data_IF_140705860158
#
_entry.id   IF_140705860158
#
_cell.length_a   1.000
_cell.length_b   1.000
_cell.length_c   1.000
_cell.angle_alpha   90.00
_cell.angle_beta   90.00
_cell.angle_gamma   90.00
#
_symmetry.space_group_name_H-M   'P 1'
#
loop_
_entity.id
_entity.type
_entity.pdbx_description
1 polymer ?
#
# COMPACT_ATOMS: atom_id res chain seq x y z
N UNK A 1 27.25 -19.79 64.49
CA UNK A 1 26.57 -19.00 63.82
C UNK A 1 27.16 -19.47 62.45
N UNK A 2 29.24 -19.63 62.63
CA UNK A 2 29.76 -19.47 61.36
C UNK A 2 29.10 -20.88 60.79
N UNK A 3 29.22 -22.39 61.68
CA UNK A 3 29.67 -23.25 60.56
C UNK A 3 28.02 -23.50 59.65
N UNK A 4 27.03 -23.11 59.87
CA UNK A 4 25.93 -23.48 58.96
C UNK A 4 26.10 -22.47 57.81
N UNK A 5 26.54 -21.64 57.75
CA UNK A 5 26.56 -21.12 56.29
C UNK A 5 27.87 -21.87 55.35
N UNK A 6 29.16 -22.29 55.96
CA UNK A 6 29.98 -22.86 55.54
C UNK A 6 29.40 -24.44 55.04
N UNK A 7 28.24 -25.32 55.61
CA UNK A 7 27.77 -26.17 55.20
C UNK A 7 26.84 -26.24 54.16
N UNK A 8 26.09 -24.76 54.00
CA UNK A 8 25.16 -24.15 52.60
C UNK A 8 26.06 -24.00 51.33
N UNK A 9 27.26 -23.62 51.15
CA UNK A 9 27.52 -22.90 50.15
C UNK A 9 28.39 -24.14 49.37
N UNK A 10 28.65 -24.80 50.42
CA UNK A 10 29.17 -26.42 49.83
C UNK A 10 28.23 -27.29 49.00
N UNK A 11 27.05 -27.33 49.61
CA UNK A 11 25.33 -27.76 49.08
C UNK A 11 25.87 -27.30 47.93
N UNK A 12 25.29 -25.55 47.63
CA UNK A 12 25.50 -24.62 46.46
C UNK A 12 26.84 -25.39 45.12
N UNK A 13 27.60 -25.18 45.80
CA UNK A 13 28.48 -25.58 44.74
C UNK A 13 29.05 -27.13 43.68
N UNK A 14 28.19 -28.31 45.01
CA UNK A 14 27.85 -29.29 44.61
C UNK A 14 26.77 -29.53 43.37
N UNK A 15 26.21 -28.64 43.71
CA UNK A 15 24.56 -28.05 42.62
C UNK A 15 24.92 -27.93 41.31
N UNK A 16 25.90 -26.83 41.41
CA UNK A 16 26.31 -26.59 40.01
C UNK A 16 27.46 -27.66 39.26
N UNK A 17 27.83 -28.02 39.87
CA UNK A 17 28.56 -29.10 39.30
C UNK A 17 28.05 -30.20 38.48
N UNK A 18 27.23 -30.83 39.31
CA UNK A 18 26.67 -32.17 39.01
C UNK A 18 25.60 -32.05 37.41
N UNK A 19 25.05 -30.48 37.63
CA UNK A 19 23.77 -30.19 36.43
C UNK A 19 24.88 -29.55 34.76
N UNK A 20 26.13 -29.10 35.29
CA UNK A 20 27.33 -29.06 33.99
C UNK A 20 27.78 -30.51 33.73
N UNK A 21 27.58 -31.68 34.18
CA UNK A 21 27.90 -33.28 33.61
C UNK A 21 27.10 -33.69 33.05
N UNK A 22 25.56 -33.32 33.05
CA UNK A 22 24.64 -34.03 32.71
C UNK A 22 23.93 -33.62 31.20
N UNK A 23 24.74 -32.41 30.37
CA UNK A 23 24.45 -32.32 29.11
C UNK A 23 25.43 -32.19 27.87
N UNK A 24 25.94 -33.77 28.12
CA UNK A 24 26.89 -33.94 26.48
C UNK A 24 27.24 -35.39 26.44
N UNK A 25 26.03 -35.46 25.44
CA UNK A 25 26.21 -36.89 24.63
C UNK A 25 25.02 -36.48 23.62
N UNK A 26 24.70 -36.81 22.46
CA UNK A 26 25.53 -36.98 20.66
C UNK A 26 25.79 -35.97 20.24
N UNK A 27 26.66 -35.45 19.29
CA UNK A 27 26.53 -34.77 17.93
C UNK A 27 27.75 -35.77 17.19
N UNK A 28 26.59 -36.61 16.58
CA UNK A 28 27.41 -37.11 15.39
C UNK A 28 27.49 -36.10 14.00
N UNK A 29 28.59 -36.48 13.43
CA UNK A 29 29.35 -35.47 12.49
C UNK A 29 28.13 -35.31 11.08
N UNK A 30 27.62 -33.98 10.69
CA UNK A 30 27.68 -33.60 10.10
C UNK A 30 27.76 -31.84 9.51
N UNK A 31 28.74 -31.82 8.50
CA UNK A 31 29.71 -30.85 8.30
C UNK A 31 28.26 -29.92 7.85
N UNK A 32 28.79 -28.30 8.20
CA UNK A 32 27.61 -27.89 7.28
C UNK A 32 28.39 -27.35 6.34
N UNK A 33 28.02 -27.20 5.20
CA UNK A 33 27.95 -26.85 3.61
C UNK A 33 27.94 -25.53 4.01
N UNK A 34 29.05 -24.78 3.50
CA UNK A 34 29.15 -23.59 3.47
C UNK A 34 28.03 -22.48 2.95
N UNK A 35 27.86 -21.67 3.69
CA UNK A 35 26.89 -21.03 3.50
C UNK A 35 27.29 -19.54 2.43
N UNK A 36 26.69 -20.04 0.96
CA UNK A 36 26.71 -19.05 0.15
C UNK A 36 26.86 -17.70 0.31
N UNK A 37 27.53 -16.79 -0.01
CA UNK A 37 28.38 -15.96 0.29
C UNK A 37 27.72 -14.28 -0.83
N UNK A 38 26.27 -14.36 -0.24
CA UNK A 38 25.94 -13.22 -1.01
C UNK A 38 24.33 -13.12 -0.13
N UNK A 39 24.78 -12.50 0.74
CA UNK A 39 23.62 -11.53 1.60
C UNK A 39 24.47 -10.15 1.75
N UNK A 40 24.50 -9.43 0.29
CA UNK A 40 25.19 -8.01 0.47
C UNK A 40 24.53 -7.28 1.86
N UNK A 41 25.03 -6.84 2.81
CA UNK A 41 24.90 -5.69 3.65
C UNK A 41 24.16 -4.56 3.01
N UNK A 42 23.37 -4.41 2.47
CA UNK A 42 23.02 -3.51 2.05
C UNK A 42 22.94 -2.18 2.90
N UNK A 43 23.63 -1.13 2.56
CA UNK A 43 23.13 0.28 3.03
C UNK A 43 22.14 0.74 3.13
N UNK A 44 21.19 1.46 4.37
CA UNK A 44 19.94 1.90 3.86
C UNK A 44 19.78 3.11 3.47
N UNK A 45 21.01 3.67 3.20
CA UNK A 45 21.16 5.19 2.22
C UNK A 45 20.89 4.44 0.79
N UNK A 46 22.17 3.31 0.47
CA UNK A 46 21.81 3.41 -1.03
C UNK A 46 20.17 2.15 -1.29
N UNK A 47 19.25 1.87 -0.27
CA UNK A 47 18.25 1.77 -0.62
C UNK A 47 17.19 2.69 -0.89
N UNK A 48 17.28 3.73 -0.09
CA UNK A 48 16.79 4.86 -0.14
C UNK A 48 17.22 5.45 -1.60
N UNK A 49 18.31 5.98 -2.05
CA UNK A 49 18.76 6.50 -3.66
C UNK A 49 17.82 5.79 -4.25
N UNK A 50 18.11 4.03 -4.32
CA UNK A 50 17.47 3.83 -5.38
C UNK A 50 15.93 3.77 -5.61
N UNK A 51 14.91 3.81 -4.19
CA UNK A 51 14.00 3.85 -4.12
C UNK A 51 13.37 5.43 -4.49
N UNK A 52 13.93 6.55 -4.24
CA UNK A 52 13.74 7.79 -4.56
C UNK A 52 13.47 7.87 -6.33
N UNK A 53 14.32 7.40 -6.96
CA UNK A 53 14.58 7.33 -8.82
C UNK A 53 13.20 7.21 -8.95
N UNK A 54 11.93 6.30 -8.08
CA UNK A 54 10.93 5.84 -9.09
C UNK A 54 9.85 6.49 -8.42
N UNK A 55 9.65 7.52 -7.28
CA UNK A 55 8.58 7.74 -6.35
C UNK A 55 8.08 9.36 -7.46
N UNK A 56 9.32 9.67 -8.12
CA UNK A 56 8.28 10.79 -9.39
C UNK A 56 7.54 10.04 -10.15
N UNK A 57 7.88 9.14 -10.94
CA UNK A 57 6.99 8.22 -12.15
C UNK A 57 5.49 7.83 -11.52
N UNK A 58 6.21 6.88 -9.84
CA UNK A 58 4.55 6.47 -9.25
C UNK A 58 3.78 7.72 -8.80
N UNK A 59 4.02 9.17 -8.51
CA UNK A 59 3.38 9.78 -8.24
C UNK A 59 2.80 10.41 -9.44
N UNK A 60 3.23 10.46 -10.57
CA UNK A 60 2.35 10.53 -11.83
C UNK A 60 1.88 9.89 -12.25
N UNK A 61 1.70 8.42 -12.09
CA UNK A 61 0.93 7.11 -12.81
C UNK A 61 -0.32 7.33 -11.31
N UNK A 62 -0.14 7.67 -9.94
CA UNK A 62 -0.76 7.47 -9.25
C UNK A 62 -2.37 8.89 -9.80
N UNK A 63 -1.78 10.07 -10.31
CA UNK A 63 -2.35 11.22 -10.75
C UNK A 63 -3.08 10.53 -12.64
N UNK A 64 -2.49 10.11 -13.42
CA UNK A 64 -2.99 9.64 -14.33
C UNK A 64 -4.42 8.14 -14.42
N UNK A 65 -3.87 7.54 -13.27
CA UNK A 65 -5.19 6.63 -12.54
C UNK A 65 -5.96 6.94 -12.38
N UNK A 66 -6.23 8.10 -11.56
CA UNK A 66 -6.83 8.87 -10.76
C UNK A 66 -7.70 9.40 -11.46
N UNK A 67 -7.53 10.21 -12.78
CA UNK A 67 -8.24 11.09 -13.78
C UNK A 67 -8.58 10.19 -14.25
N UNK A 68 -8.16 8.65 -15.05
CA UNK A 68 -8.72 7.41 -15.56
C UNK A 68 -9.99 6.99 -14.51
N UNK A 69 -9.99 6.84 -13.22
CA UNK A 69 -10.65 5.98 -12.73
C UNK A 69 -12.02 7.08 -12.47
N UNK A 70 -11.39 8.57 -12.38
CA UNK A 70 -12.72 9.45 -12.14
C UNK A 70 -13.67 9.88 -13.54
N UNK A 71 -12.97 9.37 -14.66
CA UNK A 71 -13.84 9.31 -16.28
C UNK A 71 -14.62 8.00 -16.41
N UNK A 72 -14.49 7.10 -15.58
CA UNK A 72 -15.10 5.55 -15.52
C UNK A 72 -15.92 5.83 -14.74
N UNK A 73 -15.89 6.35 -13.07
CA UNK A 73 -16.79 6.37 -12.49
C UNK A 73 -17.26 7.63 -11.50
N UNK A 74 -17.82 8.37 -12.39
CA UNK A 74 -18.23 9.51 -12.25
C UNK A 74 -19.12 10.11 -11.35
N UNK A 75 -18.89 10.84 -9.89
CA UNK A 75 -19.72 11.27 -8.93
C UNK A 75 -19.59 10.43 -7.78
N UNK A 76 -18.63 9.02 -7.76
CA UNK A 76 -18.69 7.73 -6.94
C UNK A 76 -17.26 8.10 -6.07
N UNK A 77 -17.33 7.85 -4.75
CA UNK A 77 -15.92 7.23 -4.04
C UNK A 77 -14.97 6.72 -4.86
N UNK A 78 -13.87 7.15 -4.76
CA UNK A 78 -12.84 5.92 -5.22
C UNK A 78 -11.71 5.74 -4.26
N UNK A 79 -11.20 4.83 -4.78
CA UNK A 79 -10.17 4.38 -3.35
C UNK A 79 -8.94 3.69 -3.95
N UNK A 80 -7.59 3.68 -4.40
CA UNK A 80 -6.58 2.81 -4.62
C UNK A 80 -5.59 2.61 -4.22
N UNK A 81 -4.92 2.04 -4.49
CA UNK A 81 -2.83 2.30 -3.82
C UNK A 81 -2.12 2.07 -5.56
N UNK A 82 -1.50 3.29 -5.68
CA UNK A 82 -0.73 3.78 -6.85
C UNK A 82 0.66 2.36 -6.52
N UNK A 83 1.18 2.56 -5.51
CA UNK A 83 2.10 1.73 -5.18
C UNK A 83 2.19 0.22 -5.54
N UNK A 84 0.82 -0.26 -5.26
CA UNK A 84 0.72 -1.73 -5.36
C UNK A 84 -0.02 -1.84 -6.64
N UNK A 85 -0.37 -1.00 -7.30
CA UNK A 85 -0.59 -1.40 -8.83
C UNK A 85 0.73 -1.55 -9.66
N UNK A 86 1.28 0.15 -9.16
CA UNK A 86 2.35 0.04 -10.16
C UNK A 86 3.86 -1.20 -9.97
N UNK A 87 3.71 -1.49 -8.50
CA UNK A 87 4.57 -2.86 -8.29
C UNK A 87 3.99 -4.08 -9.01
N UNK A 88 2.46 -4.75 -9.09
CA UNK A 88 2.35 -5.26 -9.91
C UNK A 88 2.53 -5.47 -11.35
N UNK A 89 2.40 -4.19 -11.94
CA UNK A 89 2.77 -4.24 -13.43
C UNK A 89 4.14 -4.13 -13.64
N UNK A 90 5.19 -3.56 -13.10
CA UNK A 90 6.76 -3.44 -12.85
C UNK A 90 7.16 -5.30 -12.97
N UNK A 91 6.27 -5.82 -11.82
CA UNK A 91 6.65 -7.45 -11.75
C UNK A 91 6.41 -7.80 -13.56
N UNK A 92 5.19 -7.26 -13.99
CA UNK A 92 4.98 -7.72 -15.35
C UNK A 92 6.16 -7.75 -16.26
N UNK A 93 6.46 -6.21 -16.29
CA UNK A 93 7.55 -5.86 -17.06
C UNK A 93 8.74 -6.59 -17.34
N UNK A 94 8.89 -7.31 -15.95
CA UNK A 94 10.26 -8.58 -15.98
C UNK A 94 9.97 -9.50 -17.17
N UNK A 95 8.47 -10.00 -16.93
CA UNK A 95 8.18 -10.83 -17.88
C UNK A 95 8.03 -10.53 -19.24
N UNK A 96 8.05 -9.41 -19.87
CA UNK A 96 7.65 -8.68 -20.57
C UNK A 96 8.78 -8.23 -22.07
N UNK A 97 8.84 -8.09 -23.41
CA UNK A 97 9.61 -7.78 -24.12
C UNK A 97 9.19 -7.07 -25.24
N UNK A 98 10.03 -6.21 -25.69
CA UNK A 98 9.46 -5.36 -26.96
C UNK A 98 8.81 -4.37 -26.87
N UNK A 99 8.03 -3.79 -27.12
CA UNK A 99 6.86 -2.79 -27.57
C UNK A 99 5.84 -3.31 -26.40
N UNK A 100 5.72 -4.69 -25.83
CA UNK A 100 4.56 -4.69 -24.90
C UNK A 100 5.79 -4.71 -23.30
N UNK A 101 6.88 -4.85 -23.35
CA UNK A 101 7.19 -3.94 -22.22
C UNK A 101 7.70 -2.87 -22.00
N UNK A 102 7.50 -2.11 -23.15
CA UNK A 102 7.89 -0.84 -23.49
C UNK A 102 6.66 0.21 -23.32
N UNK A 103 5.47 -0.19 -23.40
CA UNK A 103 3.72 0.00 -23.24
C UNK A 103 3.68 -0.34 -21.08
N UNK A 104 4.11 -1.24 -20.74
CA UNK A 104 4.22 -1.33 -19.32
C UNK A 104 4.57 -0.55 -18.89
N UNK A 105 5.63 -0.03 -18.83
CA UNK A 105 6.43 1.26 -18.18
C UNK A 105 6.35 2.56 -18.35
N UNK A 106 5.79 2.67 -19.64
CA UNK A 106 5.60 4.19 -19.91
C UNK A 106 4.11 4.28 -19.54
N UNK A 107 3.09 3.33 -19.66
CA UNK A 107 1.87 3.43 -18.50
C UNK A 107 2.50 3.48 -17.43
N UNK A 108 3.35 2.91 -16.53
CA UNK A 108 3.66 3.46 -15.00
C UNK A 108 4.18 5.00 -15.06
N UNK A 109 4.02 5.47 -16.05
CA UNK A 109 4.56 7.46 -16.48
C UNK A 109 5.97 6.99 -15.74
N UNK A 110 7.17 5.93 -16.06
CA UNK A 110 8.51 5.99 -16.72
C UNK A 110 8.40 6.55 -18.13
N UNK A 111 9.80 7.70 -18.38
CA UNK A 111 10.37 7.73 -19.03
C UNK A 111 11.81 7.20 -19.29
N UNK A 112 11.49 6.27 -20.22
CA UNK A 112 12.79 5.39 -20.79
C UNK A 112 13.99 5.69 -21.37
N UNK A 113 13.41 6.83 -21.58
CA UNK A 113 14.63 7.94 -22.57
C UNK A 113 15.77 8.10 -20.88
N UNK A 114 15.41 8.34 -19.87
CA UNK A 114 15.75 8.80 -18.98
C UNK A 114 16.14 8.15 -17.57
N UNK A 115 15.43 6.89 -17.42
CA UNK A 115 15.38 5.63 -16.62
C UNK A 115 15.46 4.50 -17.15
N UNK A 116 16.69 3.73 -17.20
CA UNK A 116 17.19 2.93 -16.99
C UNK A 116 15.99 1.44 -16.71
N UNK A 117 15.86 0.79 -17.26
CA UNK A 117 14.69 -0.31 -16.65
C UNK A 117 15.43 -1.35 -15.32
N UNK A 118 16.75 -1.35 -15.66
CA UNK A 118 16.86 -2.14 -14.71
C UNK A 118 17.11 -1.30 -13.20
N UNK A 119 17.26 0.17 -13.10
CA UNK A 119 16.90 1.15 -12.16
C UNK A 119 15.38 0.92 -11.58
N UNK A 120 14.66 1.32 -13.05
CA UNK A 120 13.32 1.05 -12.54
C UNK A 120 12.66 -0.31 -11.34
N UNK A 121 13.26 -1.16 -11.75
CA UNK A 121 13.31 -3.00 -11.05
C UNK A 121 14.12 -2.85 -9.74
N UNK A 122 15.23 -1.77 -9.52
CA UNK A 122 15.76 -1.82 -8.14
C UNK A 122 15.36 -1.31 -7.41
N UNK A 123 14.67 0.15 -7.59
CA UNK A 123 13.93 0.98 -7.40
C UNK A 123 12.68 0.23 -6.85
N UNK A 124 11.70 -0.50 -7.41
CA UNK A 124 10.68 -1.22 -6.84
C UNK A 124 11.49 -2.01 -5.59
N UNK A 125 12.95 -2.80 -6.14
CA UNK A 125 13.32 -3.57 -4.81
C UNK A 125 13.33 -2.90 -3.60
N UNK A 126 13.90 -1.86 -3.67
CA UNK A 126 14.33 -1.43 -2.55
C UNK A 126 12.99 -0.42 -2.32
N UNK A 127 12.20 -0.17 -2.93
CA UNK A 127 11.02 0.39 -2.20
C UNK A 127 10.34 -0.75 -1.53
N UNK A 128 10.46 -1.82 -1.95
CA UNK A 128 9.26 -3.20 -1.20
C UNK A 128 10.25 -3.20 0.03
N UNK A 129 11.21 -3.33 -0.07
CA UNK A 129 12.12 -3.51 1.22
C UNK A 129 12.06 -2.51 2.36
N UNK A 130 11.95 -1.32 1.84
CA UNK A 130 11.64 0.14 2.82
C UNK A 130 10.13 0.09 3.69
N UNK A 131 9.72 -0.52 2.67
CA UNK A 131 7.94 -0.63 3.04
C UNK A 131 7.37 -1.84 4.02
N UNK A 132 8.60 -3.07 3.58
CA UNK A 132 8.78 -4.23 4.59
C UNK A 132 9.59 -4.18 5.67
N UNK A 133 10.10 -3.23 6.30
CA UNK A 133 10.82 -3.21 7.67
C UNK A 133 10.22 -3.66 8.65
N UNK A 134 11.10 -4.49 9.38
CA UNK A 134 10.89 -5.19 10.58
C UNK A 134 10.91 -3.80 11.59
N UNK A 135 10.03 -4.14 12.63
CA UNK A 135 9.72 -3.25 13.29
C UNK A 135 8.79 -1.94 13.36
N UNK A 136 8.26 -1.54 12.12
CA UNK A 136 7.32 -0.54 11.34
C UNK A 136 6.24 -1.07 12.61
N UNK A 137 6.13 0.11 12.86
CA UNK A 137 4.21 0.54 13.72
C UNK A 137 3.26 0.50 12.52
N UNK A 138 3.41 0.32 11.86
CA UNK A 138 2.63 0.52 10.64
C UNK A 138 2.36 -0.85 9.81
N UNK A 139 1.42 -1.79 10.43
CA UNK A 139 0.94 -2.97 9.43
C UNK A 139 0.95 -2.85 7.82
N UNK A 140 1.46 -3.30 6.89
CA UNK A 140 1.66 -2.92 5.55
C UNK A 140 1.70 -4.21 5.36
N UNK A 141 0.36 -4.81 4.78
CA UNK A 141 0.90 -6.15 3.80
C UNK A 141 0.51 -5.95 1.93
N UNK A 142 1.78 -6.01 1.54
CA UNK A 142 1.43 -5.83 -0.01
C UNK A 142 1.66 -7.25 -0.61
N UNK A 143 1.00 -7.44 -1.58
CA UNK A 143 1.00 -8.42 -2.38
C UNK A 143 0.92 -8.70 -3.69
N UNK A 144 1.69 -9.42 -4.49
CA UNK A 144 1.46 -9.62 -6.05
C UNK A 144 1.18 -10.48 -6.37
N UNK A 145 0.61 -11.81 -6.99
CA UNK A 145 0.53 -13.41 -6.96
C UNK A 145 0.31 -12.52 -8.59
N UNK A 146 0.66 -14.01 -9.10
CA UNK A 146 0.69 -14.09 -10.66
C UNK A 146 -0.25 -15.40 -10.84
N UNK A 147 -1.44 -15.95 -11.10
CA UNK A 147 -1.87 -17.17 -11.35
C UNK A 147 -1.49 -17.43 -12.84
N UNK A 148 -1.08 -18.49 -12.86
CA UNK A 148 -0.89 -18.86 -14.50
C UNK A 148 -1.25 -20.15 -14.64
N UNK A 149 -1.87 -20.91 -16.36
CA UNK A 149 -2.77 -21.86 -16.30
C UNK A 149 -1.47 -22.76 -16.22
N UNK A 150 -2.13 -23.93 -15.42
CA UNK A 150 -1.53 -25.09 -15.35
C UNK A 150 -0.52 -26.20 -16.21
N UNK A 151 -0.59 -26.00 -17.60
CA UNK A 151 0.18 -26.15 -18.40
C UNK A 151 0.89 -25.12 -18.97
N UNK A 152 0.93 -23.95 -19.10
CA UNK A 152 2.29 -23.25 -19.27
C UNK A 152 3.49 -23.92 -17.79
N UNK A 153 4.55 -23.15 -18.18
CA UNK A 153 5.85 -23.61 -17.39
C UNK A 153 6.78 -21.76 -17.17
N UNK A 154 6.43 -21.76 -16.32
CA UNK A 154 7.43 -20.33 -16.57
C UNK A 154 8.57 -20.82 -16.26
N UNK A 155 9.63 -20.03 -16.57
CA UNK A 155 11.11 -19.77 -16.43
C UNK A 155 11.69 -19.75 -15.24
N UNK A 156 12.25 -20.52 -14.63
CA UNK A 156 13.55 -20.54 -13.57
C UNK A 156 14.06 -19.32 -13.69
N UNK A 157 14.93 -18.42 -14.70
CA UNK A 157 15.20 -17.14 -14.61
C UNK A 157 13.72 -16.22 -13.84
N UNK A 158 12.91 -16.14 -14.61
CA UNK A 158 11.51 -15.63 -14.14
C UNK A 158 11.15 -15.91 -12.71
N UNK A 159 10.99 -16.75 -12.35
CA UNK A 159 10.67 -17.58 -10.81
C UNK A 159 11.59 -16.38 -9.90
N UNK A 160 12.68 -16.70 -10.20
CA UNK A 160 14.02 -16.63 -9.70
C UNK A 160 14.02 -15.03 -9.00
N UNK A 161 13.46 -14.00 -10.40
CA UNK A 161 13.68 -12.46 -10.26
C UNK A 161 12.38 -11.83 -9.27
N UNK A 162 11.75 -12.72 -10.07
CA UNK A 162 10.39 -12.14 -8.83
C UNK A 162 9.93 -11.97 -7.72
N UNK A 163 11.19 -13.72 -7.08
CA UNK A 163 11.20 -13.63 -5.80
C UNK A 163 12.20 -12.81 -4.97
N UNK A 164 12.83 -12.36 -5.87
CA UNK A 164 14.22 -11.76 -5.52
C UNK A 164 14.11 -9.79 -5.26
N UNK A 165 13.14 -9.50 -6.27
CA UNK A 165 13.41 -8.39 -6.65
C UNK A 165 11.37 -7.98 -5.76
N UNK A 166 10.70 -8.63 -6.35
CA UNK A 166 9.39 -8.02 -5.95
C UNK A 166 8.66 -9.12 -4.71
N UNK A 167 9.50 -9.86 -4.08
CA UNK A 167 8.88 -10.78 -2.99
C UNK A 167 7.38 -11.86 -4.01
N UNK A 168 6.83 -11.31 -5.41
CA UNK A 168 6.56 -11.43 -5.97
C UNK A 168 5.99 -13.41 -5.80
N UNK A 169 4.87 -14.05 -6.03
CA UNK A 169 4.67 -15.53 -6.29
C UNK A 169 4.22 -15.98 -7.38
N UNK A 170 4.69 -16.86 -8.10
CA UNK A 170 3.87 -17.53 -9.16
C UNK A 170 3.05 -18.55 -8.85
N UNK A 171 1.69 -18.44 -9.00
CA UNK A 171 0.66 -19.90 -8.78
C UNK A 171 0.37 -20.13 -9.69
N UNK A 172 0.10 -21.86 -9.69
CA UNK A 172 -0.25 -22.42 -11.19
C UNK A 172 -1.67 -22.91 -11.00
N UNK A 173 -2.55 -22.65 -11.80
CA UNK A 173 -4.19 -22.57 -11.02
C UNK A 173 -4.91 -23.43 -12.68
N UNK A 174 -5.75 -23.90 -12.46
CA UNK A 174 -6.48 -24.99 -13.56
C UNK A 174 -8.12 -23.86 -14.03
N UNK A 175 -7.35 -22.92 -15.14
CA UNK A 175 -8.40 -22.45 -15.77
C UNK A 175 -9.69 -22.59 -15.94
N UNK A 176 -9.56 -24.03 -16.30
CA UNK A 176 -10.07 -24.75 -17.34
C UNK A 176 -11.36 -25.18 -16.03
N UNK A 177 -11.62 -25.18 -14.84
CA UNK A 177 -12.21 -25.28 -14.07
C UNK A 177 -12.34 -23.82 -13.27
N UNK A 178 -12.93 -23.60 -13.88
CA UNK A 178 -12.79 -21.46 -13.74
C UNK A 178 -13.46 -21.40 -11.91
N UNK A 179 -14.42 -22.38 -11.39
CA UNK A 179 -15.33 -21.91 -10.17
C UNK A 179 -14.10 -22.43 -9.51
N UNK A 180 -13.28 -23.42 -9.34
CA UNK A 180 -12.05 -23.99 -8.37
C UNK A 180 -10.68 -22.64 -8.36
N UNK A 181 -10.75 -22.34 -9.94
CA UNK A 181 -9.78 -21.30 -9.80
C UNK A 181 -9.90 -20.14 -9.04
N UNK A 182 -11.08 -19.63 -9.54
CA UNK A 182 -11.92 -18.57 -8.58
C UNK A 182 -11.62 -18.45 -7.30
N UNK A 183 -12.37 -19.59 -6.54
CA UNK A 183 -11.85 -19.95 -5.15
C UNK A 183 -10.41 -20.03 -4.62
N UNK A 184 -9.48 -20.33 -5.58
CA UNK A 184 -8.46 -20.26 -5.51
C UNK A 184 -7.82 -19.24 -4.89
N UNK A 185 -8.07 -18.16 -5.88
CA UNK A 185 -7.49 -16.84 -5.87
C UNK A 185 -7.98 -16.11 -4.67
N UNK A 186 -9.41 -16.24 -4.61
CA UNK A 186 -9.90 -15.25 -3.82
C UNK A 186 -10.22 -15.60 -2.00
N UNK A 187 -9.54 -17.24 -1.81
CA UNK A 187 -9.20 -17.72 -0.75
C UNK A 187 -7.58 -17.08 -0.57
N UNK A 188 -6.53 -17.10 -1.70
CA UNK A 188 -5.38 -16.28 -1.43
C UNK A 188 -5.42 -15.37 -0.94
N UNK A 189 -6.12 -14.15 -1.44
CA UNK A 189 -6.27 -12.88 -1.19
C UNK A 189 -6.99 -12.66 0.08
N UNK A 190 -7.81 -13.47 0.63
CA UNK A 190 -8.64 -13.48 1.74
C UNK A 190 -7.74 -13.67 3.27
N UNK A 191 -7.06 -14.71 2.52
CA UNK A 191 -5.88 -14.85 3.58
C UNK A 191 -4.64 -14.07 4.04
N UNK A 192 -4.29 -13.68 2.84
CA UNK A 192 -3.59 -12.87 2.90
C UNK A 192 -3.89 -10.94 3.80
N UNK A 193 -4.95 -10.91 3.35
CA UNK A 193 -6.08 -9.80 3.74
C UNK A 193 -6.55 -9.76 4.97
N UNK A 194 -6.17 -10.83 6.06
CA UNK A 194 -6.59 -11.36 7.31
C UNK A 194 -8.17 -10.95 7.30
N UNK A 195 -9.05 -11.67 6.13
CA UNK A 195 -10.24 -11.83 5.76
C UNK A 195 -11.14 -10.26 5.24
N UNK A 196 -10.57 -8.98 5.36
CA UNK A 196 -10.75 -7.54 4.81
C UNK A 196 -11.16 -7.74 3.26
N UNK A 197 -10.95 -8.74 2.60
CA UNK A 197 -10.65 -8.51 1.26
C UNK A 197 -11.04 -10.56 0.88
N UNK A 198 -12.50 -10.24 0.91
CA UNK A 198 -12.92 -11.49 0.98
C UNK A 198 -13.21 -12.10 -0.95
N UNK A 199 -13.12 -11.04 -1.72
CA UNK A 199 -13.41 -11.24 -3.09
C UNK A 199 -12.97 -10.20 -4.00
N UNK A 200 -11.95 -10.70 -4.75
CA UNK A 200 -11.80 -9.66 -5.96
C UNK A 200 -12.08 -10.00 -7.53
N UNK A 201 -11.65 -11.74 -7.88
CA UNK A 201 -12.64 -11.28 -8.87
C UNK A 201 -14.01 -12.09 -8.62
N UNK A 202 -14.86 -11.69 -9.66
CA UNK A 202 -16.56 -11.80 -9.81
C UNK A 202 -16.53 -13.40 -10.60
N UNK A 203 -16.19 -13.26 -11.69
CA UNK A 203 -16.26 -14.14 -12.83
C UNK A 203 -14.73 -14.51 -13.38
N UNK A 204 -14.54 -15.62 -13.94
CA UNK A 204 -13.17 -16.34 -14.48
C UNK A 204 -13.21 -17.24 -15.37
N UNK A 205 -13.33 -16.83 -17.09
CA UNK A 205 -13.22 -17.61 -18.15
C UNK A 205 -12.38 -18.84 -18.31
N UNK A 206 -12.74 -19.90 -18.59
CA UNK A 206 -12.37 -21.08 -18.98
C UNK A 206 -11.19 -21.02 -19.50
N UNK A 207 -11.10 -20.30 -20.64
CA UNK A 207 -9.35 -19.74 -21.87
C UNK A 207 -8.81 -18.70 -20.84
N UNK A 208 -8.98 -18.49 -19.73
CA UNK A 208 -7.45 -17.78 -18.81
C UNK A 208 -6.74 -18.11 -18.64
N UNK A 209 -5.73 -18.03 -19.18
CA UNK A 209 -4.24 -17.51 -19.42
C UNK A 209 -3.15 -17.77 -17.59
N UNK A 210 -3.39 -16.27 -18.12
CA UNK A 210 -3.10 -15.81 -16.70
C UNK A 210 -4.02 -14.26 -15.92
N UNK A 211 -3.55 -14.35 -14.72
CA UNK A 211 -4.76 -13.72 -13.60
C UNK A 211 -3.55 -12.92 -12.85
N UNK A 212 -3.27 -11.61 -13.20
CA UNK A 212 -2.76 -10.64 -11.98
C UNK A 212 -3.85 -10.37 -10.95
N UNK A 213 -3.48 -10.43 -9.51
CA UNK A 213 -4.29 -10.43 -8.44
C UNK A 213 -3.57 -9.30 -7.71
N UNK A 214 -3.31 -8.14 -7.41
CA UNK A 214 -2.97 -7.23 -6.47
C UNK A 214 -3.60 -6.87 -5.43
N UNK A 215 -3.56 -7.02 -4.26
CA UNK A 215 -3.65 -6.56 -3.56
C UNK A 215 -3.12 -5.53 -2.18
N UNK A 216 -3.66 -4.99 -1.36
CA UNK A 216 -2.72 -4.02 0.06
C UNK A 216 -3.52 -3.95 1.07
N UNK A 217 -2.95 -4.16 2.30
CA UNK A 217 -3.72 -4.05 3.32
C UNK A 217 -3.02 -3.05 4.21
N UNK A 218 -3.51 -2.24 4.73
CA UNK A 218 -2.89 -1.54 5.90
C UNK A 218 -3.91 -0.95 6.91
N UNK A 219 -2.71 -1.05 8.12
CA UNK A 219 -3.45 -1.13 9.57
C UNK A 219 -2.19 -0.04 10.31
N UNK A 220 -2.46 1.01 10.51
CA UNK A 220 -2.20 2.27 11.35
C UNK A 220 -2.91 2.33 12.11
N UNK A 221 -2.15 3.05 13.69
CA UNK A 221 -3.19 3.54 14.29
C UNK A 221 -2.76 5.47 14.63
N UNK A 222 -3.52 6.04 14.48
CA UNK A 222 -2.97 7.73 14.37
C UNK A 222 -1.48 7.77 15.63
N UNK A 223 -1.12 8.76 15.70
CA UNK A 223 0.12 9.03 16.23
C UNK A 223 -0.47 9.84 17.96
N UNK A 224 -1.30 10.59 17.50
CA UNK A 224 -2.73 10.73 18.92
C UNK A 224 -4.26 10.31 17.97
N UNK A 225 -4.75 9.68 18.54
CA UNK A 225 -6.41 9.35 18.43
C UNK A 225 -7.46 10.27 18.39
N UNK A 226 -8.32 10.14 17.96
CA UNK A 226 -9.71 10.80 18.34
C UNK A 226 -10.44 10.34 19.63
N UNK A 227 -11.08 11.24 20.24
CA UNK A 227 -11.63 10.58 21.41
C UNK A 227 -13.20 10.31 21.01
N UNK A 228 -13.24 9.23 21.37
CA UNK A 228 -14.86 8.26 20.56
C UNK A 228 -15.99 9.16 21.20
N UNK A 229 -15.48 9.58 22.45
CA UNK A 229 -16.92 10.23 23.33
C UNK A 229 -17.04 11.49 21.88
N UNK A 230 -16.36 12.12 21.20
CA UNK A 230 -16.24 13.42 21.33
C UNK A 230 -17.08 13.20 19.24
N UNK A 231 -17.21 11.63 19.14
CA UNK A 231 -17.87 11.18 17.46
C UNK A 231 -19.44 11.88 18.05
N UNK A 232 -20.22 12.18 17.48
CA UNK A 232 -21.00 12.78 16.76
C UNK A 232 -21.96 12.81 15.69
N UNK A 233 -23.24 12.71 15.92
CA UNK A 233 -23.92 12.78 14.36
C UNK A 233 -23.79 14.35 13.99
N UNK A 234 -23.55 14.38 12.26
CA UNK A 234 -23.28 15.50 11.77
C UNK A 234 -23.56 15.03 10.59
N UNK A 235 -24.06 16.26 9.54
CA UNK A 235 -24.22 16.59 8.20
C UNK A 235 -23.23 16.25 7.47
N UNK A 236 -22.82 15.33 6.09
CA UNK A 236 -22.01 15.47 5.19
C UNK A 236 -23.03 15.88 3.62
N UNK A 237 -22.42 17.13 3.19
CA UNK A 237 -22.72 17.84 2.03
C UNK A 237 -22.47 17.02 0.91
N UNK A 238 -23.39 16.12 0.56
CA UNK A 238 -22.71 15.28 -1.44
C UNK A 238 -22.79 16.21 -2.51
N UNK A 239 -23.52 16.70 -2.11
CA UNK A 239 -23.67 18.39 -3.35
C UNK A 239 -24.63 19.19 -2.55
N UNK A 240 -25.28 20.42 -3.75
CA UNK A 240 -26.19 21.56 -3.09
C UNK A 240 -27.31 21.48 -2.42
N UNK A 241 -27.35 20.24 -3.03
CA UNK A 241 -29.08 19.72 -2.68
C UNK A 241 -28.76 18.34 -2.30
N UNK A 242 -27.95 17.71 -1.88
CA UNK A 242 -28.09 16.76 -0.79
C UNK A 242 -26.92 16.38 0.54
N UNK A 243 -27.37 16.04 1.18
CA UNK A 243 -26.71 15.93 2.89
C UNK A 243 -27.03 14.30 3.39
N UNK A 244 -26.32 13.62 3.95
CA UNK A 244 -26.59 12.79 4.35
C UNK A 244 -25.66 12.75 5.98
N UNK A 245 -26.34 12.26 7.32
CA UNK A 245 -26.21 11.94 8.14
C UNK A 245 -24.90 10.92 8.24
N UNK A 246 -23.31 11.13 8.50
CA UNK A 246 -22.52 10.73 9.33
C UNK A 246 -21.90 10.62 10.48
N UNK A 247 -21.22 10.06 11.28
CA UNK A 247 -20.46 9.75 12.46
C UNK A 247 -19.21 10.70 12.06
N UNK A 248 -19.28 12.18 12.74
CA UNK A 248 -18.29 13.01 13.11
C UNK A 248 -17.54 12.94 13.67
N UNK A 249 -15.98 12.22 13.64
CA UNK A 249 -14.83 12.58 14.50
C UNK A 249 -14.19 13.95 14.69
N UNK A 250 -13.96 14.56 15.89
CA UNK A 250 -13.53 15.98 16.43
C UNK A 250 -12.36 15.74 17.42
N UNK A 251 -11.23 16.50 16.94
CA UNK A 251 -10.46 16.79 17.78
C UNK A 251 -9.49 18.19 17.68
N UNK A 252 -9.48 18.87 18.61
CA UNK A 252 -8.50 19.94 18.66
C UNK A 252 -7.01 19.33 19.05
N UNK A 253 -5.97 20.02 18.27
CA UNK A 253 -4.89 19.89 18.30
C UNK A 253 -3.76 20.61 17.68
N UNK A 254 -2.59 20.43 17.65
CA UNK A 254 -1.48 20.70 16.82
C UNK A 254 -1.00 19.75 15.56
N UNK A 255 -1.38 20.24 14.05
CA UNK A 255 -1.51 19.77 12.87
C UNK A 255 -0.84 20.50 11.59
N UNK A 256 0.09 19.36 11.23
CA UNK A 256 0.22 19.94 9.85
C UNK A 256 -0.67 20.67 8.66
N UNK A 257 -0.92 21.75 7.95
CA UNK A 257 -1.70 22.09 7.67
C UNK A 257 -1.47 23.70 6.64
N UNK A 258 -1.83 23.15 5.71
CA UNK A 258 -1.85 24.35 4.48
C UNK A 258 -2.55 24.81 3.81
N UNK A 259 -3.42 26.15 4.03
CA UNK A 259 -3.96 26.92 3.21
C UNK A 259 -3.97 27.24 1.40
N UNK A 260 -3.71 26.81 0.62
CA UNK A 260 -3.43 26.63 -0.63
C UNK A 260 -4.84 27.63 -1.20
N UNK A 261 -4.61 29.00 -1.79
CA UNK A 261 -5.15 29.90 -1.99
C UNK A 261 -5.20 29.74 -3.62
N UNK A 262 -4.46 29.69 -4.38
CA UNK A 262 -4.39 29.34 -5.72
C UNK A 262 -5.35 28.50 -5.58
N UNK A 263 -5.22 26.88 -5.49
CA UNK A 263 -6.13 26.10 -5.66
C UNK A 263 -7.65 25.88 -4.83
N UNK A 264 -7.73 27.05 -3.98
CA UNK A 264 -9.01 27.19 -2.61
C UNK A 264 -9.35 25.69 -2.09
N UNK A 265 -8.21 25.65 -1.43
CA UNK A 265 -8.09 24.07 -0.95
C UNK A 265 -7.32 23.97 0.64
N UNK A 266 -7.89 23.56 1.80
CA UNK A 266 -7.31 23.21 2.68
C UNK A 266 -6.93 22.02 3.02
N UNK A 267 -5.37 22.08 3.52
CA UNK A 267 -4.63 20.55 3.38
C UNK A 267 -4.54 20.63 4.44
N UNK A 268 -4.93 19.31 5.38
CA UNK A 268 -4.39 18.85 6.42
C UNK A 268 -3.92 17.29 6.38
N UNK A 269 -2.24 17.10 7.12
CA UNK A 269 -1.77 15.74 6.96
C UNK A 269 -1.72 15.90 9.24
N UNK A 270 -2.47 14.87 8.68
CA UNK A 270 -2.51 13.50 10.37
C UNK A 270 -1.35 12.42 10.25
N UNK A 271 -0.50 12.91 11.42
CA UNK A 271 0.55 11.39 11.49
C UNK A 271 -0.17 10.10 11.89
N UNK A 272 0.24 8.78 11.24
CA UNK A 272 0.34 8.11 12.05
C UNK A 272 1.28 7.62 13.05
N UNK A 273 1.35 6.44 13.91
CA UNK A 273 2.04 5.81 14.42
C UNK A 273 2.85 5.44 13.54
N UNK A 274 4.74 5.71 13.63
CA UNK A 274 5.88 4.78 12.36
C UNK A 274 5.82 5.69 11.29
N UNK A 275 6.00 5.79 10.39
CA UNK A 275 6.36 5.84 9.22
C UNK A 275 5.33 6.67 8.12
N UNK A 276 4.01 7.13 8.26
CA UNK A 276 2.67 7.35 7.64
C UNK A 276 1.84 8.41 7.90
N UNK A 277 1.24 9.14 7.33
CA UNK A 277 0.53 9.95 7.33
C UNK A 277 -0.47 10.62 6.07
N UNK A 278 -1.62 10.32 6.97
CA UNK A 278 -2.69 10.83 5.88
C UNK A 278 -2.66 12.21 5.43
N UNK A 279 -2.88 12.59 4.69
CA UNK A 279 -3.12 13.72 4.11
C UNK A 279 -4.65 14.11 3.18
N UNK A 280 -5.30 14.83 4.01
CA UNK A 280 -6.76 15.26 3.56
C UNK A 280 -6.70 16.16 2.62
N UNK A 281 -7.30 16.50 1.80
CA UNK A 281 -7.59 17.97 0.98
C UNK A 281 -8.58 18.09 0.92
N UNK A 282 -9.39 19.15 1.06
CA UNK A 282 -10.74 19.49 1.37
C UNK A 282 -10.65 20.74 0.27
N UNK A 283 -11.35 20.66 -0.90
CA UNK A 283 -11.71 21.98 -1.56
C UNK A 283 -12.50 23.23 -0.93
N UNK A 284 -12.51 24.07 -1.49
CA UNK A 284 -13.76 24.81 -1.47
C UNK A 284 -15.08 24.27 -2.46
N UNK A 285 -16.21 24.86 -2.35
CA UNK A 285 -17.50 24.84 -2.68
C UNK A 285 -16.95 24.92 -4.05
N UNK A 286 -17.64 23.60 -5.07
CA UNK A 286 -17.72 24.24 -6.42
C UNK A 286 -15.81 24.06 -6.97
N UNK A 287 -14.86 23.69 -6.28
CA UNK A 287 -13.57 23.77 -6.30
C UNK A 287 -13.17 22.68 -6.49
N UNK A 288 -13.43 21.56 -6.82
CA UNK A 288 -13.03 19.76 -6.72
C UNK A 288 -12.21 19.69 -8.45
N UNK A 289 -13.37 20.24 -9.14
CA UNK A 289 -12.40 19.79 -10.55
C UNK A 289 -11.40 20.67 -10.83
N UNK A 290 -11.00 21.87 -10.06
CA UNK A 290 -9.92 22.92 -10.19
C UNK A 290 -8.48 22.32 -9.34
N UNK A 291 -8.96 21.67 -8.01
CA UNK A 291 -8.01 20.75 -7.83
C UNK A 291 -7.62 19.68 -8.37
N UNK A 292 -8.55 18.99 -8.54
CA UNK A 292 -8.21 17.42 -10.24
C UNK A 292 -7.31 17.70 -11.03
N UNK A 293 -7.59 19.00 -11.82
CA UNK A 293 -6.88 19.35 -12.94
C UNK A 293 -5.36 19.90 -12.54
N UNK A 294 -5.09 20.47 -11.24
CA UNK A 294 -4.28 20.38 -11.13
C UNK A 294 -3.19 19.14 -9.79
N UNK A 295 -3.86 18.37 -9.59
CA UNK A 295 -2.80 17.18 -8.98
C UNK A 295 -2.09 16.94 -10.08
N UNK A 296 -0.40 17.46 -9.25
CA UNK A 296 0.65 17.24 -10.32
C UNK A 296 2.04 16.82 -8.77
N UNK A 297 3.10 16.24 -9.25
CA UNK A 297 4.12 16.43 -8.48
C UNK A 297 4.58 17.42 -7.90
N UNK A 298 4.47 18.47 -8.70
CA UNK A 298 5.24 19.93 -8.12
C UNK A 298 3.52 20.67 -6.87
N UNK A 299 2.71 20.20 -7.69
CA UNK A 299 1.44 21.04 -6.17
C UNK A 299 1.16 20.36 -4.81
N UNK A 300 2.03 18.19 -5.23
CA UNK A 300 2.39 17.77 -3.49
C UNK A 300 3.14 18.34 -3.27
N UNK A 301 4.52 18.54 -3.98
CA UNK A 301 5.95 18.76 -3.16
C UNK A 301 5.47 20.56 -2.55
N UNK A 302 4.69 21.12 -3.21
CA UNK A 302 4.75 22.30 -2.99
C UNK A 302 3.67 22.62 -1.62
N UNK A 303 2.41 21.67 -1.31
CA UNK A 303 2.02 21.27 0.20
C UNK A 303 2.57 21.30 0.78
N UNK A 304 3.62 19.73 0.55
CA UNK A 304 4.62 19.13 1.40
C UNK A 304 5.46 20.17 1.96
N UNK A 305 5.91 21.12 1.47
CA UNK A 305 6.81 22.31 2.19
C UNK A 305 6.39 23.41 2.23
N UNK A 306 4.86 23.90 2.49
CA UNK A 306 4.05 24.65 2.87
C UNK A 306 3.39 24.49 3.90
N UNK A 307 3.35 22.96 4.26
CA UNK A 307 2.80 22.29 5.84
C UNK A 307 3.32 22.99 6.91
N UNK A 308 2.34 23.69 7.90
CA UNK A 308 3.19 24.28 9.31
C UNK A 308 2.03 23.55 10.01
N UNK A 309 2.72 23.51 11.29
CA UNK A 309 2.36 22.84 12.56
C UNK A 309 1.50 24.10 12.76
N UNK A 310 0.19 24.33 12.55
CA UNK A 310 -0.71 25.08 13.72
C UNK A 310 -1.65 23.76 14.62
N UNK A 311 -2.26 24.90 15.35
CA UNK A 311 -3.23 24.86 16.37
C UNK A 311 -4.71 24.65 15.48
N UNK A 312 -5.47 23.83 14.76
CA UNK A 312 -7.10 23.62 14.71
C UNK A 312 -8.07 22.43 14.88
N UNK A 313 -9.54 22.91 15.21
CA UNK A 313 -10.23 21.76 15.05
C UNK A 313 -10.53 21.20 13.73
N UNK A 314 -10.07 19.87 13.78
CA UNK A 314 -10.55 18.96 12.84
C UNK A 314 -11.84 18.33 12.91
N UNK A 315 -12.54 17.99 11.44
CA UNK A 315 -13.75 16.99 12.12
C UNK A 315 -13.49 16.37 10.74
N UNK A 316 -13.70 14.49 10.82
CA UNK A 316 -13.16 13.84 9.86
C UNK A 316 -14.47 13.01 9.95
N UNK A 317 -15.22 12.82 8.88
CA UNK A 317 -16.23 11.50 9.10
C UNK A 317 -15.42 9.88 9.27
N UNK A 318 -16.17 9.29 10.32
CA UNK A 318 -15.37 7.69 10.69
C UNK A 318 -16.01 7.03 9.24
N UNK A 319 -15.36 6.37 8.09
CA UNK A 319 -15.87 5.85 7.16
C UNK A 319 -15.26 4.40 6.77
N UNK A 320 -15.59 3.85 5.95
CA UNK A 320 -15.10 2.99 5.20
C UNK A 320 -15.23 2.75 3.75
N UNK A 321 -14.06 2.94 3.59
CA UNK A 321 -13.72 3.07 1.96
C UNK A 321 -13.35 2.09 1.29
N UNK A 322 -13.67 1.37 -0.02
CA UNK A 322 -13.13 0.56 -1.31
C UNK A 322 -13.10 1.26 -2.54
N UNK A 323 -12.14 0.64 -3.15
CA UNK A 323 -12.19 0.99 -4.68
C UNK A 323 -12.18 -0.71 -5.34
N UNK A 324 -12.51 -1.11 -6.39
CA UNK A 324 -12.31 -1.93 -7.19
C UNK A 324 -12.33 -2.17 -8.52
N UNK A 325 -11.38 -2.13 -9.18
CA UNK A 325 -10.94 -1.93 -10.63
C UNK A 325 -10.65 -3.10 -11.18
N UNK A 326 -10.91 -3.19 -12.38
CA UNK A 326 -10.47 -3.66 -13.56
C UNK A 326 -9.37 -3.44 -14.23
N UNK A 327 -8.07 -3.70 -13.97
CA UNK A 327 -6.96 -3.35 -14.38
C UNK A 327 -6.93 -3.24 -15.57
N UNK A 328 -7.12 -4.52 -16.45
CA UNK A 328 -6.53 -4.64 -18.05
C UNK A 328 -8.15 -3.61 -18.26
N UNK A 329 -9.23 -3.13 -18.17
CA UNK A 329 -9.86 -1.68 -18.95
C UNK A 329 -8.56 -0.27 -18.98
N UNK A 330 -8.65 -0.17 -17.24
CA UNK A 330 -7.88 0.63 -17.16
C UNK A 330 -6.42 1.11 -17.60
N UNK A 331 -5.83 0.09 -17.59
CA UNK A 331 -4.32 -0.19 -18.64
C UNK A 331 -4.05 0.27 -19.75
N UNK A 332 -5.55 -0.61 -20.83
CA UNK A 332 -5.80 -0.46 -22.10
C UNK A 332 -6.14 1.13 -22.35
N UNK A 333 -7.10 2.06 -21.29
CA UNK A 333 -7.13 3.40 -21.62
C UNK A 333 -5.99 4.00 -21.54
N UNK A 334 -4.92 3.49 -20.56
CA UNK A 334 -3.36 4.31 -20.30
C UNK A 334 -2.37 3.94 -21.31
N UNK A 335 -3.04 3.43 -22.70
CA UNK A 335 -2.11 2.82 -23.39
C UNK A 335 -1.56 1.33 -23.55
N UNK A 336 -1.88 0.60 -22.22
CA UNK A 336 -0.94 -0.54 -22.10
C UNK A 336 -1.64 -1.64 -22.77
N UNK A 337 -1.33 -1.67 -24.20
CA UNK A 337 -2.73 -2.95 -24.77
C UNK A 337 -2.22 -4.10 -25.14
N UNK A 338 -0.52 -4.49 -25.72
CA UNK A 338 -0.23 -5.58 -26.53
C UNK A 338 -0.55 -6.91 -25.36
N UNK A 339 0.17 -6.40 -24.22
CA UNK A 339 -0.07 -7.17 -22.78
C UNK A 339 -1.42 -8.55 -22.42
N UNK A 340 -2.81 -7.94 -22.85
CA UNK A 340 -4.21 -8.17 -22.87
C UNK A 340 -4.22 -8.42 -24.45
N UNK A 341 -3.28 -8.72 -25.19
CA UNK A 341 -3.99 -9.06 -26.44
C UNK A 341 -3.39 -10.01 -27.41
N UNK A 342 -3.50 -10.61 -28.94
CA UNK A 342 -2.30 -11.50 -28.82
C UNK A 342 -1.11 -11.10 -29.70
N UNK A 343 -1.07 -9.91 -29.38
CA UNK A 343 0.45 -9.15 -29.69
C UNK A 343 1.09 -9.30 -28.60
N UNK A 344 0.77 -9.88 -27.55
CA UNK A 344 1.74 -9.95 -26.03
C UNK A 344 3.07 -11.04 -26.13
N UNK A 345 4.37 -9.93 -26.04
CA UNK A 345 5.39 -10.55 -26.16
C UNK A 345 5.49 -10.65 -24.52
N UNK A 346 5.00 -11.96 -23.85
CA UNK A 346 5.18 -12.47 -22.66
C UNK A 346 6.13 -13.46 -22.92
N UNK A 347 7.36 -13.87 -23.47
CA UNK A 347 8.21 -14.97 -23.79
C UNK A 347 8.90 -14.86 -23.02
N UNK A 348 9.46 -13.70 -21.56
CA UNK A 348 10.48 -13.67 -20.83
C UNK A 348 9.55 -14.59 -19.75
N UNK A 349 8.19 -14.93 -19.74
CA UNK A 349 7.68 -15.87 -18.92
C UNK A 349 7.64 -17.26 -18.89
N UNK A 350 7.56 -17.57 -20.27
CA UNK A 350 6.89 -18.86 -20.42
C UNK A 350 8.53 -19.31 -21.43
N UNK A 351 9.33 -18.56 -21.99
CA UNK A 351 10.01 -18.43 -22.90
C UNK A 351 9.33 -19.06 -24.48
N UNK A 352 7.89 -18.32 -24.78
CA UNK A 352 7.33 -17.82 -25.75
C UNK A 352 6.54 -16.77 -25.91
N UNK A 353 5.92 -16.70 -27.06
CA UNK A 353 4.94 -15.61 -26.72
C UNK A 353 3.60 -15.55 -27.02
N UNK A 354 3.27 -17.57 -26.37
CA UNK A 354 2.11 -18.32 -26.34
C UNK A 354 0.99 -17.66 -24.76
N UNK A 355 1.32 -16.25 -24.61
CA UNK A 355 0.45 -16.10 -23.03
C UNK A 355 0.21 -14.77 -23.26
N UNK A 356 -0.93 -14.22 -22.59
CA UNK A 356 -1.41 -12.71 -22.50
C UNK A 356 -2.14 -12.93 -21.15
N UNK A 357 -1.96 -11.87 -20.40
CA UNK A 357 -2.85 -11.27 -19.40
C UNK A 357 -4.26 -11.41 -19.86
N UNK A 358 -5.14 -12.08 -19.39
CA UNK A 358 -6.54 -12.34 -19.39
C UNK A 358 -7.51 -11.51 -18.78
N UNK A 359 -7.01 -11.52 -17.19
CA UNK A 359 -7.63 -10.55 -16.13
C UNK A 359 -6.64 -10.18 -15.31
N UNK A 360 -6.83 -8.73 -14.90
CA UNK A 360 -6.13 -7.88 -14.13
C UNK A 360 -7.09 -7.85 -12.84
N UNK A 361 -6.87 -7.28 -11.70
CA UNK A 361 -7.63 -7.12 -10.82
C UNK A 361 -7.05 -6.31 -9.52
N UNK A 362 -7.33 -5.01 -9.45
CA UNK A 362 -7.19 -4.24 -7.72
C UNK A 362 -8.36 -3.92 -6.63
N UNK A 363 -7.80 -4.53 -5.67
CA UNK A 363 -9.11 -4.54 -4.82
C UNK A 363 -8.43 -3.34 -3.60
N UNK A 364 -8.49 -2.58 -2.84
CA UNK A 364 -8.53 -1.72 -1.76
C UNK A 364 -8.93 -1.55 -0.85
N UNK A 365 -9.33 -1.41 0.58
CA UNK A 365 -9.96 -1.57 1.31
C UNK A 365 -8.93 0.01 2.60
N UNK A 366 -10.11 0.68 3.02
CA UNK A 366 -9.78 1.29 4.20
C UNK A 366 -10.33 1.71 5.01
N UNK A 367 -10.64 1.80 6.49
CA UNK A 367 -11.39 1.97 7.39
C UNK A 367 -10.35 3.44 8.25
N UNK A 368 -11.38 4.64 8.18
CA UNK A 368 -10.83 5.26 8.72
C UNK A 368 -11.68 5.52 10.85
N UNK A 369 -11.13 5.70 11.28
CA UNK A 369 -11.91 5.57 13.02
C UNK A 369 -11.53 6.15 13.87
N UNK A 370 -11.96 6.57 14.47
CA UNK A 370 -11.01 6.97 16.21
C UNK A 370 -9.59 6.86 16.23
N UNK A 371 -8.93 5.33 16.80
CA UNK A 371 -7.62 5.25 16.43
C UNK A 371 -6.84 4.96 15.86
N UNK A 372 -7.15 5.43 14.39
CA UNK A 372 -6.24 4.95 13.32
C UNK A 372 -7.50 4.30 12.68
N UNK A 373 -6.95 3.35 11.94
CA UNK A 373 -7.04 2.04 10.91
C UNK A 373 -7.71 0.71 11.53
N UNK A 374 -7.41 0.47 12.76
CA UNK A 374 -7.46 -0.65 13.75
C UNK A 374 -7.79 0.04 15.33
N UNK A 375 -8.86 -0.59 16.23
CA UNK A 375 -9.19 -0.30 17.19
C UNK A 375 -8.67 -1.04 18.45
N UNK A 376 -7.87 0.05 18.51
CA UNK A 376 -7.41 -0.18 20.50
C UNK A 376 -7.57 1.56 21.19
N UNK A 377 -7.51 1.88 22.02
CA UNK A 377 -8.53 3.16 22.90
C UNK A 377 -7.37 3.61 23.60
N UNK A 378 -6.05 4.61 23.85
CA UNK A 378 -5.61 5.51 24.61
C UNK A 378 -5.81 6.57 24.85
N UNK A 379 -5.91 7.19 25.79
CA UNK A 379 -6.47 8.30 26.65
C UNK A 379 -5.43 9.21 26.69
N UNK A 380 -5.16 10.05 25.77
CA UNK A 380 -3.87 11.41 25.89
C UNK A 380 -4.57 12.57 26.30
N UNK A 381 -4.14 13.46 27.31
CA UNK A 381 -4.62 15.11 27.80
C UNK A 381 -3.74 16.11 26.94
N UNK A 382 -4.22 16.65 26.72
CA UNK A 382 -3.47 17.85 25.55
C UNK A 382 -4.05 19.09 26.47
N UNK A 383 -2.93 20.19 26.99
CA UNK A 383 -3.07 20.99 27.52
C UNK A 383 -3.85 21.85 26.44
N UNK A 384 -5.34 23.17 26.26
CA UNK A 384 -5.99 23.99 25.95
C UNK A 384 -5.38 25.49 26.30
N UNK A 385 -4.92 26.15 25.36
CA UNK A 385 -5.02 27.36 25.22
C UNK A 385 -6.04 28.56 25.50
N UNK A 386 -5.76 29.36 25.50
CA UNK A 386 -7.17 30.60 26.02
C UNK A 386 -7.91 31.08 24.54
N UNK A 387 -8.09 31.09 23.25
CA UNK A 387 -8.07 31.30 22.20
C UNK A 387 -8.93 30.25 21.40
N UNK A 388 -10.00 30.68 20.88
CA UNK A 388 -10.90 29.53 20.03
C UNK A 388 -10.03 29.15 18.46
N UNK A 389 -9.64 28.03 18.15
CA UNK A 389 -8.56 27.61 17.30
C UNK A 389 -9.97 27.70 15.90
N UNK A 390 -8.97 28.01 14.40
CA UNK A 390 -9.82 27.86 13.11
C UNK A 390 -10.36 25.98 13.52
N UNK A 391 -11.68 26.00 12.51
CA UNK A 391 -11.75 25.01 12.14
C UNK A 391 -12.11 24.45 10.68
N UNK A 392 -11.61 23.08 10.64
CA UNK A 392 -11.47 22.74 8.92
C UNK A 392 -12.38 21.60 9.03
N UNK A 393 -12.97 21.36 8.83
CA UNK A 393 -14.63 20.54 8.58
C UNK A 393 -14.64 19.78 7.39
N UNK A 394 -14.25 18.44 7.21
CA UNK A 394 -14.25 17.44 6.13
C UNK A 394 -15.79 17.39 5.60
N UNK A 395 -16.74 18.13 5.76
CA UNK A 395 -18.14 17.47 5.64
C UNK A 395 -18.89 17.60 4.40
N UNK A 396 -17.97 17.79 3.39
CA UNK A 396 -18.11 17.57 1.41
C UNK A 396 -16.97 17.37 0.69
N UNK A 397 -17.24 16.73 -0.58
CA UNK A 397 -16.19 16.07 -1.06
C UNK A 397 -15.03 16.19 -1.29
N UNK A 398 -14.15 15.33 -0.57
CA UNK A 398 -12.61 15.27 -0.20
C UNK A 398 -12.05 14.85 -0.89
N UNK A 399 -10.51 15.20 -0.79
CA UNK A 399 -9.11 14.33 -1.43
C UNK A 399 -8.52 13.56 -0.12
N UNK A 400 -8.07 12.13 -0.20
CA UNK A 400 -7.54 11.32 0.62
C UNK A 400 -6.11 10.88 -0.13
N UNK A 401 -5.01 11.47 0.38
CA UNK A 401 -3.60 10.51 0.28
C UNK A 401 -2.86 9.93 1.78
N UNK A 402 -2.90 8.63 1.64
CA UNK A 402 -2.02 8.21 2.70
C UNK A 402 -0.45 7.66 1.94
N UNK A 403 0.42 8.47 2.51
CA UNK A 403 2.04 8.86 2.29
C UNK A 403 2.73 7.83 3.13
N UNK A 404 3.89 6.90 2.71
CA UNK A 404 4.36 6.63 3.39
C UNK A 404 5.96 7.80 3.27
N UNK A 405 5.63 8.34 5.01
CA UNK A 405 6.89 9.46 5.02
C UNK A 405 8.27 9.15 4.74
N UNK A 406 8.74 8.32 5.27
CA UNK A 406 10.13 7.90 4.90
C UNK A 406 10.95 7.56 3.40
N UNK A 407 9.91 7.06 2.50
CA UNK A 407 9.77 7.14 0.74
C UNK A 407 9.53 8.19 0.40
N UNK A 408 8.37 8.70 0.68
CA UNK A 408 7.42 9.91 0.24
C UNK A 408 6.59 9.01 -0.72
N UNK A 409 6.28 7.79 -0.59
CA UNK A 409 5.50 7.30 -1.75
C UNK A 409 3.66 7.45 -1.42
N UNK A 410 3.08 7.39 -2.47
CA UNK A 410 1.91 7.38 -2.24
C UNK A 410 0.92 5.77 -1.97
N UNK A 411 1.01 5.26 -0.99
CA UNK A 411 0.28 4.49 -0.12
C UNK A 411 -1.16 4.19 -0.84
N UNK A 412 -1.75 5.01 -0.93
CA UNK A 412 -3.19 5.02 -1.54
C UNK A 412 -3.73 6.55 -1.72
N UNK A 413 -4.63 6.75 -2.44
CA UNK A 413 -5.25 7.28 -2.97
C UNK A 413 -6.74 7.66 -3.52
N UNK A 414 -7.37 8.19 -2.95
CA UNK A 414 -9.21 8.46 -2.83
C UNK A 414 -9.64 9.67 -2.98
N UNK A 415 -10.84 9.91 -3.89
CA UNK A 415 -11.86 10.67 -3.02
C UNK A 415 -13.48 10.22 -2.79
N UNK A 416 -13.72 11.41 -1.48
CA UNK A 416 -14.77 10.64 -0.70
C UNK A 416 -15.62 11.62 -1.20
N UNK A 417 -17.03 11.16 -2.17
CA UNK A 417 -17.97 12.14 -2.04
C UNK A 417 -19.22 11.68 -1.27
N UNK A 418 -19.06 10.33 -1.12
CA UNK A 418 -20.58 10.23 0.22
C UNK A 418 -19.80 9.25 1.00
N UNK A 419 -19.41 9.19 2.58
CA UNK A 419 -19.24 8.51 3.52
C UNK A 419 -19.93 7.54 4.16
N UNK A 420 -21.05 7.51 2.97
CA UNK A 420 -22.12 6.54 3.99
C UNK A 420 -22.53 5.17 2.65
N UNK A 421 -21.56 5.86 1.69
CA UNK A 421 -20.80 4.42 0.56
C UNK A 421 -19.82 3.48 0.78
N UNK A 422 -19.43 2.50 0.23
CA UNK A 422 -18.28 1.74 0.74
C UNK A 422 -17.53 1.78 -0.78
#
# INVERSE_FOLDING_TARGET
MMKATLLLCLLVAMLHLTVQSLTQTDHHNDKPKANDPQEQHLHEGDSFESCQQIVPSNTDFAFRFYRQATTQEPGKNLFFSPVSISTAFALLALGSRATSQTQVLEGLAFNLTDTREEEIHDGFRHLLLLLNRPGSQVQLSMGNALFIDKHLKPLKTFLKDIKKLYKGKVVSSNFQNSTEAKKEINDHIKNKTHGNINQILKDLNPNTLMVIVNYIYFKAYWENPFNIKGTHKDYFHVNAKTSVEVKMMTRDGFYKTYSDRELSCEVVQIPYKGDAAALFILPNEGKMKQLEDALTKDTVSKWEKSLERRRIEVYIPKLSISGTYDLKKMFMNLGVTDVFSDEADLSGITGKPDVKVSQAAHKALLKIHENGTEAAAVTGTDFLPHSVPPVVKFNRPFLLQIVDQYTQSILFMGKIVNPTEK
#
